data_IF_518391044564
#
_entry.id   IF_518391044564
#
_cell.length_a   1.000
_cell.length_b   1.000
_cell.length_c   1.000
_cell.angle_alpha   90.00
_cell.angle_beta   90.00
_cell.angle_gamma   90.00
#
_symmetry.space_group_name_H-M   'P 1'
#
loop_
_entity.id
_entity.type
_entity.pdbx_description
1 polymer ?
#
# COMPACT_ATOMS: atom_id res chain seq x y z
N UNK A 1 21.85 -8.12 -4.39
CA UNK A 1 20.93 -8.09 -5.42
C UNK A 1 19.65 -7.80 -5.76
N UNK A 2 19.58 -7.26 -6.66
CA UNK A 2 18.09 -6.47 -7.27
C UNK A 2 17.16 -7.43 -7.08
N UNK A 3 16.41 -7.23 -5.61
CA UNK A 3 15.20 -8.00 -5.82
C UNK A 3 14.21 -7.27 -6.74
N UNK A 4 13.46 -7.78 -7.41
CA UNK A 4 12.47 -6.73 -8.10
C UNK A 4 10.71 -7.60 -7.84
N UNK A 5 9.74 -7.14 -7.82
CA UNK A 5 8.22 -7.48 -7.73
C UNK A 5 7.83 -6.90 -8.37
N UNK A 6 6.62 -7.18 -9.41
CA UNK A 6 5.85 -6.72 -9.85
C UNK A 6 4.42 -6.64 -9.25
N UNK A 7 3.24 -5.81 -9.23
CA UNK A 7 1.92 -5.34 -8.21
C UNK A 7 1.06 -4.63 -9.13
N UNK A 8 -0.11 -4.79 -8.98
CA UNK A 8 -1.14 -4.02 -9.37
C UNK A 8 -1.67 -3.60 -8.62
N UNK A 9 -2.85 -2.97 -8.63
CA UNK A 9 -4.08 -2.17 -7.67
C UNK A 9 -5.23 -3.14 -7.55
N UNK A 10 -5.40 -3.89 -8.61
CA UNK A 10 -6.65 -4.95 -8.50
C UNK A 10 -5.89 -5.97 -7.49
N UNK A 11 -5.22 -6.22 -7.23
CA UNK A 11 -4.76 -6.98 -6.34
C UNK A 11 -5.55 -6.57 -4.70
N UNK A 12 -6.24 -5.81 -4.53
CA UNK A 12 -6.85 -5.06 -3.50
C UNK A 12 -8.07 -5.22 -4.09
N UNK A 13 -8.55 -6.77 -3.69
CA UNK A 13 -10.01 -6.76 -3.90
C UNK A 13 -10.51 -6.56 -4.88
N UNK A 14 -9.82 -6.44 -6.23
CA UNK A 14 -10.17 -6.20 -7.95
C UNK A 14 -9.72 -4.71 -7.72
N UNK A 15 -10.00 -3.71 -6.72
CA UNK A 15 -10.01 -2.20 -7.28
C UNK A 15 -9.36 -1.55 -5.68
N UNK A 16 -8.66 -0.80 -5.81
CA UNK A 16 -8.22 -0.33 -4.58
C UNK A 16 -9.43 0.23 -3.57
N UNK A 17 -10.69 0.61 -4.71
CA UNK A 17 -11.63 2.00 -3.71
C UNK A 17 -12.49 0.76 -3.16
N UNK A 18 -12.37 -0.49 -4.09
CA UNK A 18 -13.24 -1.32 -3.40
C UNK A 18 -12.37 -1.98 -1.81
N UNK A 19 -11.52 -1.89 -1.95
CA UNK A 19 -10.95 -2.47 -0.37
C UNK A 19 -11.00 -0.98 0.96
N UNK A 20 -10.90 0.01 0.12
CA UNK A 20 -11.60 1.37 1.18
C UNK A 20 -12.68 1.14 1.77
N UNK A 21 -13.81 0.83 0.59
CA UNK A 21 -15.32 1.00 1.09
C UNK A 21 -15.55 -0.19 1.90
N UNK A 22 -14.85 -1.22 1.70
CA UNK A 22 -15.04 -2.27 2.79
C UNK A 22 -14.28 -1.90 4.16
N UNK A 23 -13.13 -1.68 4.31
CA UNK A 23 -12.62 -0.32 5.65
C UNK A 23 -13.31 0.21 6.24
N UNK A 24 -14.69 1.31 5.45
CA UNK A 24 -14.98 2.38 5.98
C UNK A 24 -16.31 1.48 6.69
N UNK A 25 -16.71 0.54 5.50
CA UNK A 25 -17.76 -0.78 6.30
C UNK A 25 -17.96 -1.29 7.72
N UNK A 26 -16.47 -1.51 7.46
CA UNK A 26 -16.21 -2.44 8.76
C UNK A 26 -15.70 -1.46 9.88
N UNK A 27 -15.10 -0.74 9.90
CA UNK A 27 -15.17 0.26 11.02
C UNK A 27 -16.47 0.88 11.14
N UNK A 28 -17.56 1.54 10.57
CA UNK A 28 -19.00 1.84 10.78
C UNK A 28 -19.50 0.59 11.75
N UNK A 29 -19.58 -0.35 11.31
CA UNK A 29 -20.31 -1.58 12.01
C UNK A 29 -19.73 -2.13 13.74
N UNK A 30 -18.36 -1.61 13.72
CA UNK A 30 -17.50 -1.52 15.30
C UNK A 30 -17.78 0.09 15.84
N UNK A 31 -18.79 1.24 15.10
CA UNK A 31 -19.07 2.62 16.16
C UNK A 31 -17.86 3.62 15.20
N UNK A 32 -17.24 3.31 14.35
CA UNK A 32 -16.00 4.36 14.53
C UNK A 32 -16.31 4.58 12.75
N UNK A 33 -16.35 6.11 12.91
CA UNK A 33 -16.55 6.44 11.66
C UNK A 33 -15.01 7.19 10.84
N UNK A 34 -14.53 7.08 9.79
CA UNK A 34 -13.36 7.96 9.60
C UNK A 34 -13.57 9.29 9.01
N UNK A 35 -13.36 10.33 9.13
CA UNK A 35 -13.42 11.69 9.34
C UNK A 35 -12.52 12.33 7.75
N UNK A 36 -13.04 13.46 7.36
CA UNK A 36 -12.04 14.15 6.24
C UNK A 36 -10.93 14.48 6.80
N UNK A 37 -10.06 14.33 5.48
CA UNK A 37 -8.42 14.02 6.18
C UNK A 37 -8.16 12.99 6.95
N UNK A 38 -8.47 11.66 7.19
CA UNK A 38 -8.26 11.13 7.72
C UNK A 38 -7.48 10.08 6.49
N UNK A 39 -5.87 9.36 6.75
CA UNK A 39 -5.20 8.59 5.71
C UNK A 39 -5.51 6.78 5.98
N UNK A 40 -5.66 6.48 4.96
CA UNK A 40 -5.98 4.81 5.08
C UNK A 40 -4.89 4.28 3.88
N UNK A 41 -4.83 3.40 4.06
CA UNK A 41 -3.45 2.26 3.36
C UNK A 41 -4.75 1.04 2.53
N UNK A 42 -4.74 1.22 1.10
CA UNK A 42 -5.74 0.35 0.69
C UNK A 42 -5.20 -0.92 0.84
N UNK A 43 -3.73 -1.41 1.11
CA UNK A 43 -3.14 -2.44 1.66
C UNK A 43 -2.09 -3.07 0.56
N UNK A 44 -1.59 -4.00 -0.05
CA UNK A 44 -0.45 -4.11 -0.71
C UNK A 44 -0.70 -4.75 -1.75
N UNK A 45 -0.22 -4.24 -3.10
CA UNK A 45 -0.36 -4.48 -3.94
C UNK A 45 0.48 -5.69 -5.05
N UNK A 46 1.46 -6.58 -3.93
CA UNK A 46 2.16 -7.53 -4.18
C UNK A 46 2.45 -8.12 -2.88
N UNK A 47 3.09 -9.45 -2.64
CA UNK A 47 3.78 -9.91 -2.02
C UNK A 47 5.18 -8.80 -1.59
N UNK A 48 5.47 -8.72 -0.15
CA UNK A 48 6.45 -8.25 0.10
C UNK A 48 7.29 -8.61 0.05
N UNK A 49 8.60 -7.72 -0.24
CA UNK A 49 9.86 -8.21 -0.80
C UNK A 49 10.57 -8.27 0.95
N UNK A 50 11.56 -8.73 1.02
CA UNK A 50 12.65 -8.74 2.19
C UNK A 50 13.45 -7.48 2.11
N UNK A 51 13.70 -6.75 3.20
CA UNK A 51 14.81 -5.85 3.17
C UNK A 51 15.64 -5.67 3.99
N UNK A 52 16.84 -5.42 3.96
CA UNK A 52 18.07 -5.31 5.05
C UNK A 52 18.19 -4.06 5.48
N UNK A 53 19.05 -3.76 6.47
CA UNK A 53 19.89 -2.68 6.84
C UNK A 53 20.69 -2.27 5.50
N UNK A 54 20.82 -1.20 5.50
CA UNK A 54 21.77 -0.35 4.38
C UNK A 54 21.03 -0.18 2.61
N UNK A 55 19.68 -1.29 2.70
CA UNK A 55 19.21 -1.33 1.58
C UNK A 55 18.48 0.43 0.87
N UNK A 56 18.18 0.07 -0.81
CA UNK A 56 17.60 1.15 -1.12
C UNK A 56 16.12 0.22 -1.90
N UNK A 57 15.38 0.82 -1.15
CA UNK A 57 13.71 0.33 -2.05
C UNK A 57 13.34 1.19 -3.02
N UNK A 58 12.85 1.03 -4.38
CA UNK A 58 12.29 1.77 -5.04
C UNK A 58 10.72 1.52 -5.17
N UNK A 59 9.76 2.20 -5.67
CA UNK A 59 8.30 1.59 -5.90
C UNK A 59 8.13 3.11 -6.89
N UNK A 60 7.91 2.11 -8.09
CA UNK A 60 7.06 2.87 -9.40
C UNK A 60 5.68 2.59 -9.71
N UNK A 61 5.03 3.62 -9.80
CA UNK A 61 3.95 3.57 -9.73
C UNK A 61 3.08 4.21 -10.92
N UNK A 62 4.02 4.66 -11.93
CA UNK A 62 3.78 4.45 -13.65
C UNK A 62 3.05 6.47 -12.97
N UNK A 63 2.28 6.53 -14.01
CA UNK A 63 1.72 8.02 -13.57
C UNK A 63 0.97 8.86 -12.47
N UNK A 64 1.50 7.98 -11.35
CA UNK A 64 1.25 8.50 -10.15
C UNK A 64 3.02 8.53 -9.20
N UNK A 65 4.02 8.19 -9.52
CA UNK A 65 5.20 8.80 -9.83
C UNK A 65 5.74 7.64 -8.70
N UNK A 66 6.80 7.85 -8.51
CA UNK A 66 7.97 7.37 -7.87
C UNK A 66 8.18 7.13 -6.28
N UNK A 67 8.39 6.75 -5.19
CA UNK A 67 8.49 6.52 -4.33
C UNK A 67 10.12 5.96 -3.81
N UNK A 68 11.06 6.19 -2.91
CA UNK A 68 12.22 5.58 -2.39
C UNK A 68 12.69 5.66 -1.26
N UNK A 69 13.02 4.57 -0.80
CA UNK A 69 12.97 4.72 0.66
C UNK A 69 14.65 3.97 1.14
N UNK A 70 15.78 5.09 2.10
CA UNK A 70 17.00 4.87 2.01
C UNK A 70 16.61 3.61 3.66
N UNK A 71 17.42 2.35 3.63
CA UNK A 71 17.12 1.71 5.12
C UNK A 71 18.38 2.08 5.67
N UNK A 72 18.98 3.02 6.69
CA UNK A 72 19.77 2.57 7.48
C UNK A 72 21.06 1.73 8.06
N UNK A 73 21.43 1.83 8.43
CA UNK A 73 22.39 0.38 9.53
C UNK A 73 21.75 0.61 10.76
#
# INVERSE_FOLDING_TARGET
MRCTRRGEGRALLGDPRTALTWLANELSSLGVGLRAGDWASCGTCMVPLAVQPGDRVEADYGSFGIIEIGVSR
#
